data_IF_457481778221
#
_entry.id   IF_457481778221
#
_cell.length_a   1.000
_cell.length_b   1.000
_cell.length_c   1.000
_cell.angle_alpha   90.00
_cell.angle_beta   90.00
_cell.angle_gamma   90.00
#
_symmetry.space_group_name_H-M   'P 1'
#
loop_
_entity.id
_entity.type
_entity.pdbx_description
1 polymer ?
#
# COMPACT_ATOMS: atom_id res chain seq x y z
N UNK A 1 -25.29 10.65 4.51
CA UNK A 1 -24.10 9.96 3.75
C UNK A 1 -23.17 11.05 3.49
N UNK A 2 -22.28 10.66 4.58
CA UNK A 2 -21.43 11.79 4.29
C UNK A 2 -19.75 11.74 3.46
N UNK A 3 -20.26 12.10 2.44
CA UNK A 3 -18.93 12.14 1.83
C UNK A 3 -17.81 12.90 2.49
N UNK A 4 -16.54 11.99 1.84
CA UNK A 4 -15.71 12.05 2.75
C UNK A 4 -14.66 12.31 2.15
N UNK A 5 -14.50 14.33 2.49
CA UNK A 5 -13.02 14.80 2.13
C UNK A 5 -11.87 14.19 1.49
N UNK A 6 -11.41 14.66 0.32
CA UNK A 6 -9.48 13.87 -0.01
C UNK A 6 -9.08 14.14 0.65
N UNK A 7 -8.84 15.16 2.16
CA UNK A 7 -8.17 14.98 2.90
C UNK A 7 -8.20 14.32 4.36
N UNK A 8 -9.72 14.25 4.40
CA UNK A 8 -9.86 12.57 5.20
C UNK A 8 -9.78 11.07 4.96
N UNK A 9 -9.50 11.50 3.48
CA UNK A 9 -8.98 9.87 3.27
C UNK A 9 -7.34 9.42 3.18
N UNK A 10 -6.79 10.65 3.49
CA UNK A 10 -5.37 10.78 3.76
C UNK A 10 -5.10 11.16 5.07
N UNK A 11 -6.03 11.25 5.98
CA UNK A 11 -5.93 10.99 7.62
C UNK A 11 -5.13 9.59 8.10
N UNK A 12 -4.79 9.51 9.12
CA UNK A 12 -4.12 8.44 9.23
C UNK A 12 -5.47 7.69 10.64
N UNK A 13 -6.20 7.02 9.92
CA UNK A 13 -7.22 5.65 11.14
C UNK A 13 -7.37 4.97 9.50
N UNK A 14 -7.10 4.80 8.14
CA UNK A 14 -7.51 4.17 7.23
C UNK A 14 -6.09 3.06 6.96
N UNK A 15 -5.34 2.97 8.00
CA UNK A 15 -4.66 1.99 7.65
C UNK A 15 -5.19 0.32 7.16
N UNK A 16 -6.46 0.38 7.08
CA UNK A 16 -7.51 -1.17 6.85
C UNK A 16 -7.53 -0.70 5.57
N UNK A 17 -7.49 0.28 4.61
CA UNK A 17 -7.84 0.47 3.59
C UNK A 17 -6.12 0.51 2.50
N UNK A 18 -5.12 1.29 3.20
CA UNK A 18 -4.08 0.81 2.57
C UNK A 18 -3.73 -0.65 2.81
N UNK A 19 -4.11 -1.07 3.57
CA UNK A 19 -3.26 -2.59 3.68
C UNK A 19 -4.04 -3.46 3.00
N UNK A 20 -5.63 -3.19 2.86
CA UNK A 20 -6.36 -3.36 1.88
C UNK A 20 -6.00 -3.32 0.04
N UNK A 21 -5.66 -2.59 0.10
CA UNK A 21 -5.01 -1.90 -1.53
C UNK A 21 -3.67 -2.56 -1.48
N UNK A 22 -3.08 -2.66 -0.82
CA UNK A 22 -1.87 -3.54 -0.53
C UNK A 22 -1.84 -4.89 -1.29
N UNK A 23 -2.67 -5.21 -0.48
CA UNK A 23 -3.21 -6.94 -0.46
C UNK A 23 -3.92 -6.98 -1.63
N UNK A 24 -4.56 -6.22 -2.36
CA UNK A 24 -5.10 -6.34 -4.01
C UNK A 24 -3.94 -6.06 -5.10
N UNK A 25 -2.54 -5.41 -4.72
CA UNK A 25 -1.52 -5.57 -5.59
C UNK A 25 -1.62 -7.16 -6.01
N UNK A 26 -1.22 -7.37 -7.19
CA UNK A 26 -0.92 -8.93 -7.43
C UNK A 26 0.38 -8.95 -8.73
N UNK A 27 0.84 -7.96 -9.01
CA UNK A 27 2.04 -7.64 -9.93
C UNK A 27 2.78 -6.66 -9.40
N UNK A 28 3.95 -7.41 -9.94
CA UNK A 28 5.44 -6.54 -8.93
C UNK A 28 5.93 -4.93 -9.45
N UNK A 29 5.31 -4.45 -10.77
CA UNK A 29 5.46 -3.01 -11.42
C UNK A 29 4.64 -2.31 -10.79
N UNK A 30 3.04 -2.36 -10.41
CA UNK A 30 2.41 -1.75 -9.38
C UNK A 30 3.37 -1.75 -7.79
N UNK A 31 3.14 -2.74 -7.69
CA UNK A 31 3.94 -2.89 -6.24
C UNK A 31 5.25 -1.95 -6.08
N UNK A 32 6.45 -2.45 -7.08
CA UNK A 32 7.45 -1.06 -7.27
C UNK A 32 6.53 0.33 -7.00
N UNK A 33 6.16 0.79 -8.35
CA UNK A 33 5.65 1.82 -8.05
C UNK A 33 5.07 2.49 -6.40
N UNK A 34 4.22 1.58 -6.10
CA UNK A 34 3.69 1.99 -4.48
C UNK A 34 4.96 2.14 -3.43
N UNK A 35 6.05 1.62 -3.93
CA UNK A 35 7.16 1.46 -3.35
C UNK A 35 7.95 2.62 -3.02
N UNK A 36 8.20 3.44 -4.35
CA UNK A 36 8.82 4.56 -4.56
C UNK A 36 7.72 5.56 -4.41
N UNK A 37 6.56 5.49 -4.62
CA UNK A 37 5.63 6.88 -4.28
C UNK A 37 5.71 6.58 -2.63
N UNK A 38 5.44 5.73 -1.65
CA UNK A 38 6.00 5.86 0.15
C UNK A 38 7.38 5.89 0.20
N UNK A 39 8.29 5.90 -0.38
CA UNK A 39 9.60 6.12 -0.30
C UNK A 39 9.79 7.60 -0.60
N UNK A 40 9.17 8.59 -1.52
CA UNK A 40 9.10 9.70 -2.07
C UNK A 40 8.56 11.17 -1.34
N UNK A 41 7.32 10.35 -0.29
CA UNK A 41 6.14 11.19 -0.04
C UNK A 41 6.06 11.11 1.54
N UNK A 42 5.97 10.42 2.09
CA UNK A 42 5.46 9.55 3.31
C UNK A 42 6.21 8.96 4.30
N UNK A 43 6.92 8.27 3.78
CA UNK A 43 8.37 7.14 4.12
C UNK A 43 7.82 6.25 5.49
N UNK A 44 6.36 5.75 5.28
CA UNK A 44 5.85 4.96 6.57
C UNK A 44 6.12 3.67 6.32
N UNK A 45 7.15 3.48 7.33
CA UNK A 45 7.76 2.37 7.27
C UNK A 45 7.07 1.40 7.81
N UNK A 46 5.71 1.40 8.16
CA UNK A 46 5.30 0.23 8.25
C UNK A 46 3.94 -0.28 7.24
N UNK A 47 4.45 0.63 6.32
CA UNK A 47 3.54 0.22 4.64
C UNK A 47 4.69 -0.08 3.86
N UNK A 48 5.79 0.43 4.11
CA UNK A 48 7.03 -0.10 3.44
C UNK A 48 7.59 -2.09 3.43
N UNK A 49 6.77 -1.73 4.95
CA UNK A 49 6.99 -3.44 5.43
C UNK A 49 6.29 -4.22 5.17
N UNK A 50 5.13 -3.90 5.11
CA UNK A 50 3.84 -4.34 4.42
C UNK A 50 3.95 -4.72 2.85
N UNK A 51 4.45 -3.71 1.90
CA UNK A 51 4.93 -3.84 0.46
C UNK A 51 5.61 -4.91 0.95
N UNK A 52 6.78 -4.71 1.24
CA UNK A 52 7.79 -5.84 1.39
C UNK A 52 7.37 -7.21 1.44
N UNK A 53 6.73 -7.72 2.47
CA UNK A 53 5.60 -8.85 2.63
C UNK A 53 4.82 -9.40 1.38
N UNK A 54 3.95 -8.43 0.86
CA UNK A 54 3.49 -8.39 -0.21
C UNK A 54 4.25 -8.98 -1.50
N UNK A 55 5.28 -8.05 -1.61
CA UNK A 55 5.98 -8.77 -3.01
C UNK A 55 6.74 -9.96 -2.67
N UNK A 56 6.94 -10.60 -1.35
CA UNK A 56 7.22 -12.02 -1.32
C UNK A 56 6.29 -12.79 -0.99
N UNK A 57 4.71 -12.56 -1.31
CA UNK A 57 3.91 -13.31 -1.77
C UNK A 57 3.46 -13.24 -2.92
N UNK A 58 4.05 -12.15 -3.58
CA UNK A 58 3.48 -12.98 -5.13
C UNK A 58 4.82 -13.36 -5.83
N UNK A 59 5.91 -13.30 -5.33
CA UNK A 59 7.10 -14.09 -5.72
C UNK A 59 6.93 -15.71 -5.38
N UNK A 60 6.00 -15.78 -4.49
CA UNK A 60 5.71 -17.39 -3.64
C UNK A 60 4.34 -18.29 -4.66
N UNK A 61 3.77 -17.03 -5.09
CA UNK A 61 2.36 -17.58 -5.72
C UNK A 61 2.81 -17.55 -7.40
N UNK A 62 3.79 -17.30 -7.98
CA UNK A 62 4.61 -17.25 -9.40
C UNK A 62 5.63 -18.60 -9.54
N UNK A 63 6.17 -19.06 -8.26
CA UNK A 63 6.95 -20.54 -8.61
C UNK A 63 6.12 -21.42 -7.94
#
# INVERSE_FOLDING_TARGET
>A
MSEISPEQRLEPPNTRLINAGIVTINDMETLLACVAYENANQQRVQILRRLEQRASEIRAEDD
#
